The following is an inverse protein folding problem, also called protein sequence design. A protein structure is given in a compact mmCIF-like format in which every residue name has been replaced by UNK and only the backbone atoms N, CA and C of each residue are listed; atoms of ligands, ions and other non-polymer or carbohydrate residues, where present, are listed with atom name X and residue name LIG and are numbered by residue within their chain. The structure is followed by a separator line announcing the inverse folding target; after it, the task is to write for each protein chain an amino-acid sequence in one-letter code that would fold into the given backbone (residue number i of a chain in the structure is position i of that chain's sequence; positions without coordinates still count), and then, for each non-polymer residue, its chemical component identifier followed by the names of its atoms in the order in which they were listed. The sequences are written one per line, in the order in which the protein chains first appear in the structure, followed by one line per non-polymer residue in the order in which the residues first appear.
data_IF_060354923345
#
_entry.id   IF_060354923345
#
_cell.length_a   1.000
_cell.length_b   1.000
_cell.length_c   1.000
_cell.angle_alpha   90.00
_cell.angle_beta   90.00
_cell.angle_gamma   90.00
#
_symmetry.space_group_name_H-M   'P 1'
#
loop_
_entity.id
_entity.type
_entity.pdbx_description
1 polymer ?
#
# COMPACT_ATOMS: atom_id res chain seq x y z
N UNK A 1 -11.13 -1.27 19.19
CA UNK A 1 -11.29 -1.98 18.49
C UNK A 1 -13.32 -2.05 18.96
N UNK A 2 -14.04 -1.86 19.96
CA UNK A 2 -14.50 -2.46 20.09
C UNK A 2 -16.04 -1.55 19.80
N UNK A 3 -15.51 0.21 19.66
CA UNK A 3 -16.28 1.07 18.98
C UNK A 3 -16.32 0.92 17.64
N UNK A 4 -15.51 0.09 16.87
CA UNK A 4 -15.98 -0.21 15.29
C UNK A 4 -16.80 -1.29 14.68
N UNK A 5 -16.25 -2.33 16.08
CA UNK A 5 -17.34 -3.41 16.08
C UNK A 5 -19.25 -2.91 16.36
N UNK A 6 -18.97 -1.99 17.67
CA UNK A 6 -20.11 -1.85 18.07
C UNK A 6 -20.78 -0.63 16.80
N UNK A 7 -20.24 -0.14 15.48
CA UNK A 7 -20.78 0.49 14.76
C UNK A 7 -21.18 -0.47 13.52
N UNK A 8 -20.63 -1.40 13.39
CA UNK A 8 -20.52 -2.61 12.48
C UNK A 8 -21.73 -3.50 12.91
N UNK A 9 -22.42 -3.48 14.15
CA UNK A 9 -23.50 -4.22 15.02
C UNK A 9 -24.88 -2.95 14.96
N UNK A 10 -24.77 -1.66 14.82
CA UNK A 10 -25.33 -0.88 14.64
C UNK A 10 -25.80 -0.60 13.11
N UNK A 11 -25.30 -1.27 12.34
CA UNK A 11 -25.53 -1.12 10.83
C UNK A 11 -24.89 -0.02 10.50
N UNK A 12 -24.06 0.95 10.77
CA UNK A 12 -23.38 2.33 10.56
C UNK A 12 -22.83 2.23 9.59
N UNK A 13 -21.78 1.10 9.37
CA UNK A 13 -20.73 0.58 8.29
C UNK A 13 -20.71 -0.63 8.04
N UNK A 14 -20.82 -1.41 7.33
CA UNK A 14 -20.62 -2.81 6.48
C UNK A 14 -19.16 -3.66 6.62
N UNK A 15 -18.16 -2.46 6.02
CA UNK A 15 -16.81 -3.50 6.46
C UNK A 15 -15.95 -2.31 6.95
N UNK A 16 -14.96 -3.22 7.79
CA UNK A 16 -13.99 -2.49 8.49
C UNK A 16 -12.60 -2.79 8.02
N UNK A 17 -11.60 -2.11 7.79
CA UNK A 17 -10.54 -2.27 7.47
C UNK A 17 -9.70 -1.21 8.39
N UNK A 18 -8.43 -1.61 7.76
CA UNK A 18 -7.10 -0.59 8.25
C UNK A 18 -6.39 -0.21 7.30
N UNK A 19 -5.19 1.07 7.52
CA UNK A 19 -4.43 1.05 6.95
C UNK A 19 -3.29 1.24 7.38
N UNK A 20 -2.32 0.87 6.52
CA UNK A 20 -0.80 0.98 6.90
C UNK A 20 0.12 0.79 6.39
N UNK A 21 1.05 1.91 6.27
CA UNK A 21 2.31 2.18 5.03
C UNK A 21 3.49 2.07 5.89
N UNK A 22 4.07 2.36 7.05
CA UNK A 22 5.33 2.40 7.52
C UNK A 22 6.25 1.12 7.89
N UNK A 23 5.41 -0.10 8.18
CA UNK A 23 5.77 -1.25 8.40
C UNK A 23 5.04 -2.54 8.09
N UNK A 24 5.03 -3.67 7.52
CA UNK A 24 4.10 -4.66 7.42
C UNK A 24 4.42 -5.01 9.18
N UNK A 25 5.02 -5.60 9.71
CA UNK A 25 5.30 -5.41 11.10
C UNK A 25 3.87 -5.01 12.34
N UNK A 26 4.06 -3.98 12.00
CA UNK A 26 2.52 -3.10 12.76
C UNK A 26 1.31 -3.55 12.28
N UNK A 27 1.31 -4.26 10.85
CA UNK A 27 -0.08 -4.39 10.42
C UNK A 27 -0.10 -6.21 11.32
N UNK A 28 0.82 -6.41 11.39
CA UNK A 28 0.79 -8.06 11.87
C UNK A 28 0.45 -8.19 13.15
N UNK A 29 1.17 -7.29 14.02
CA UNK A 29 0.85 -7.25 15.46
C UNK A 29 -0.82 -6.73 15.59
N UNK A 30 -1.31 -5.71 14.69
CA UNK A 30 -2.72 -5.63 15.09
C UNK A 30 -3.43 -6.71 14.46
N UNK A 31 -3.07 -7.37 13.27
CA UNK A 31 -3.67 -9.16 12.75
C UNK A 31 -3.80 -9.92 13.85
N UNK A 32 -3.17 -9.90 15.11
CA UNK A 32 -2.87 -10.83 15.69
C UNK A 32 -3.61 -10.95 16.75
N UNK A 33 -4.57 -9.57 17.41
CA UNK A 33 -5.27 -9.34 18.29
C UNK A 33 -6.69 -9.90 17.80
N UNK A 34 -6.71 -10.65 16.54
CA UNK A 34 -7.96 -11.74 16.77
C UNK A 34 -9.29 -10.68 15.60
N UNK A 35 -9.41 -9.38 15.57
CA UNK A 35 -10.40 -9.22 15.07
C UNK A 35 -10.52 -9.40 13.46
N UNK A 36 -11.94 -9.53 13.29
CA UNK A 36 -12.23 -9.55 11.94
C UNK A 36 -12.30 -8.68 11.00
N UNK A 37 -10.86 -8.07 10.32
CA UNK A 37 -10.83 -7.25 9.39
C UNK A 37 -11.60 -7.58 8.13
N UNK A 38 -11.81 -6.86 7.63
CA UNK A 38 -12.74 -6.96 6.05
C UNK A 38 -11.87 -6.75 5.06
N UNK A 39 -10.90 -5.82 5.46
CA UNK A 39 -9.82 -5.58 4.22
C UNK A 39 -8.49 -4.76 4.53
N UNK A 40 -7.37 -4.34 4.06
CA UNK A 40 -6.43 -4.06 4.62
C UNK A 40 -5.79 -2.80 3.22
N UNK A 41 -5.89 -1.51 3.37
CA UNK A 41 -4.72 -1.03 2.58
C UNK A 41 -3.41 -0.37 2.71
N UNK A 42 -2.63 -1.45 1.63
CA UNK A 42 -1.09 -1.34 1.93
C UNK A 42 -0.13 -0.74 0.94
N UNK A 43 0.82 -0.36 0.83
CA UNK A 43 1.78 0.42 0.00
C UNK A 43 2.15 -1.14 -1.58
N UNK A 44 1.89 -1.08 -2.89
CA UNK A 44 1.98 -2.18 -3.29
C UNK A 44 2.73 -1.39 -4.52
N UNK A 45 3.80 -1.39 -5.09
CA UNK A 45 4.71 -1.12 -6.35
C UNK A 45 6.26 -2.25 -6.23
N UNK A 46 7.02 -1.83 -7.26
CA UNK A 46 7.75 -2.40 -7.78
C UNK A 46 9.12 -2.21 -6.11
N UNK A 47 8.88 -1.12 -5.73
CA UNK A 47 10.25 -0.38 -4.63
C UNK A 47 9.68 -1.51 -3.50
N UNK A 48 8.59 -1.45 -3.23
CA UNK A 48 7.87 -2.41 -1.88
C UNK A 48 8.64 -3.43 -1.95
N UNK A 49 8.61 -4.56 -2.78
CA UNK A 49 9.07 -5.49 -2.73
C UNK A 49 10.49 -5.68 -1.99
N UNK A 50 11.75 -4.76 -1.81
CA UNK A 50 12.81 -4.55 -1.43
C UNK A 50 13.28 -4.56 -0.31
N UNK A 51 12.58 -3.35 0.34
CA UNK A 51 12.61 -2.78 1.61
C UNK A 51 11.09 -2.92 2.47
N UNK A 52 10.96 -3.73 3.99
CA UNK A 52 10.10 -3.33 4.56
C UNK A 52 8.64 -4.22 3.82
N UNK A 53 8.72 -4.63 3.08
CA UNK A 53 7.70 -5.59 1.84
C UNK A 53 6.18 -5.81 2.47
N UNK A 54 5.41 -5.14 2.18
CA UNK A 54 4.02 -5.29 2.50
C UNK A 54 3.50 -6.52 1.41
N UNK A 55 3.77 -6.58 0.28
CA UNK A 55 3.88 -7.63 -0.78
C UNK A 55 4.28 -9.02 -0.03
N UNK A 56 5.27 -8.76 0.54
CA UNK A 56 5.94 -10.24 0.82
C UNK A 56 5.75 -10.82 2.28
N UNK A 57 5.03 -9.93 3.51
CA UNK A 57 4.75 -9.92 4.71
C UNK A 57 3.11 -10.09 5.00
N UNK A 58 2.68 -8.63 4.47
CA UNK A 58 0.92 -8.72 4.99
C UNK A 58 0.16 -9.51 3.91
N UNK A 59 0.20 -9.16 2.56
CA UNK A 59 -0.26 -9.32 1.49
C UNK A 59 -1.14 -10.68 1.38
N UNK A 60 0.09 -11.92 1.56
CA UNK A 60 0.12 -13.45 1.36
C UNK A 60 -0.64 -13.66 3.13
N UNK A 61 -0.48 -12.72 4.02
CA UNK A 61 -1.81 -13.09 5.55
C UNK A 61 -3.16 -12.90 5.06
N UNK A 62 -3.64 -11.42 4.58
CA UNK A 62 -4.76 -10.85 3.94
C UNK A 62 -5.16 -11.83 2.88
N UNK A 63 -4.63 -12.41 1.97
CA UNK A 63 -5.16 -13.45 1.39
C UNK A 63 -5.53 -14.55 2.27
N UNK A 64 -4.93 -15.08 2.70
CA UNK A 64 -4.96 -16.28 3.81
C UNK A 64 -6.13 -16.24 4.76
N UNK A 65 -6.42 -15.52 4.60
CA UNK A 65 -7.53 -14.74 5.96
C UNK A 65 -9.21 -14.31 4.91
N UNK A 66 -8.85 -14.25 3.43
CA UNK A 66 -9.95 -14.03 2.90
C UNK A 66 -10.47 -12.67 2.82
N UNK A 67 -9.66 -11.87 3.67
CA UNK A 67 -9.42 -10.31 3.49
C UNK A 67 -9.07 -9.86 2.24
N UNK A 68 -9.86 -9.10 2.43
CA UNK A 68 -9.84 -8.11 0.55
C UNK A 68 -8.21 -7.19 0.82
N UNK A 69 -7.73 -6.98 0.11
CA UNK A 69 -6.56 -5.80 -0.33
C UNK A 69 -6.69 -4.68 -1.17
N UNK A 70 -6.53 -3.28 -0.48
CA UNK A 70 -6.51 -2.19 -1.35
C UNK A 70 -5.09 -1.75 -1.75
N UNK A 71 -4.59 -2.16 -3.15
CA UNK A 71 -3.24 -1.27 -3.07
C UNK A 71 -3.18 0.07 -2.76
N UNK A 72 -1.73 0.51 -2.46
CA UNK A 72 -2.07 1.64 -2.17
C UNK A 72 -0.24 2.27 -2.83
N UNK A 73 -0.21 3.59 -2.63
CA UNK A 73 1.17 4.13 -3.44
C UNK A 73 2.16 3.24 -4.44
N UNK A 74 1.45 2.72 -5.19
CA UNK A 74 1.44 2.17 -6.73
C UNK A 74 2.42 2.83 -7.49
N UNK A 75 2.66 4.53 -7.14
CA UNK A 75 3.55 4.98 -7.33
C UNK A 75 4.67 5.98 -7.16
N UNK A 76 4.95 4.92 -5.45
CA UNK A 76 6.10 5.29 -4.45
C UNK A 76 5.62 6.74 -4.36
N UNK A 77 4.52 7.44 -3.56
CA UNK A 77 3.78 8.74 -3.31
C UNK A 77 4.61 9.22 -4.44
N UNK A 78 4.65 9.04 -5.59
CA UNK A 78 5.33 10.11 -6.99
C UNK A 78 6.88 9.35 -7.21
N UNK A 79 7.85 8.88 -6.79
CA UNK A 79 9.30 8.52 -6.83
C UNK A 79 9.52 7.58 -8.00
N UNK A 80 8.61 7.11 -8.27
CA UNK A 80 8.70 6.21 -9.38
C UNK A 80 8.95 7.36 -10.58
N UNK A 81 7.51 8.35 -11.15
CA UNK A 81 7.92 9.12 -11.98
C UNK A 81 9.13 9.75 -12.16
N UNK A 82 9.15 10.44 -10.69
CA UNK A 82 10.64 11.08 -10.69
C UNK A 82 11.84 10.57 -10.75
N UNK A 83 12.26 9.45 -10.66
CA UNK A 83 12.87 8.52 -10.74
C UNK A 83 13.15 7.95 -11.77
N UNK A 84 12.51 7.73 -12.96
CA UNK A 84 12.79 7.14 -14.53
C UNK A 84 13.12 6.29 -14.34
N UNK A 85 13.37 5.05 -13.27
CA UNK A 85 14.18 3.84 -13.62
C UNK A 85 12.89 3.13 -14.11
N UNK A 86 11.46 2.83 -13.52
CA UNK A 86 10.61 2.69 -14.03
C UNK A 86 9.42 3.33 -14.35
N UNK A 87 8.51 2.67 -15.64
CA UNK A 87 7.52 3.93 -15.97
C UNK A 87 6.42 3.87 -15.22
N UNK A 88 5.67 4.46 -15.24
CA UNK A 88 4.28 4.96 -14.10
C UNK A 88 3.48 3.72 -14.85
N UNK A 89 3.14 3.75 -16.30
CA UNK A 89 2.55 2.45 -16.40
C UNK A 89 2.80 0.99 -16.10
N UNK A 90 4.25 0.70 -15.91
CA UNK A 90 4.76 -0.42 -15.36
C UNK A 90 4.35 -1.01 -14.16
N UNK A 91 4.56 0.03 -13.20
CA UNK A 91 4.24 0.39 -12.00
C UNK A 91 3.10 0.06 -11.49
N UNK A 92 1.74 1.00 -12.35
CA UNK A 92 0.40 0.41 -12.39
C UNK A 92 0.10 -0.89 -12.68
N UNK A 93 1.16 -1.71 -13.65
CA UNK A 93 0.41 -3.07 -14.25
C UNK A 93 1.23 -3.89 -13.06
N UNK A 94 2.09 -3.38 -12.35
CA UNK A 94 2.50 -4.04 -11.28
C UNK A 94 2.01 -4.32 -10.09
N UNK A 95 0.99 -3.29 -9.58
CA UNK A 95 -0.06 -3.19 -9.06
C UNK A 95 -1.13 -4.07 -8.86
N UNK A 96 -1.74 -3.52 -10.02
CA UNK A 96 -2.80 -4.28 -10.70
C UNK A 96 -2.74 -6.12 -10.68
N UNK A 97 -1.23 -6.54 -11.10
CA UNK A 97 -0.88 -7.63 -11.46
C UNK A 97 -0.91 -8.60 -9.62
N UNK A 98 -0.79 -8.09 -9.12
CA UNK A 98 -1.11 -8.35 -7.42
C UNK A 98 -2.36 -9.22 -7.03
N UNK A 99 -2.45 -9.98 -6.49
CA UNK A 99 -3.95 -10.66 -5.88
C UNK A 99 -4.55 -9.48 -5.48
N UNK A 100 -4.81 -8.29 -5.90
CA UNK A 100 -5.21 -6.97 -4.96
C UNK A 100 -7.01 -7.36 -5.13
N UNK A 101 -8.04 -6.26 -4.69
CA UNK A 101 -9.50 -6.25 -4.43
C UNK A 101 -9.08 -4.80 -5.52
N UNK A 102 -8.38 -3.85 -5.16
CA UNK A 102 -8.60 -2.81 -6.17
C UNK A 102 -7.27 -1.80 -5.71
N UNK A 103 -6.56 -0.87 -6.69
CA UNK A 103 -5.27 -0.59 -6.34
C UNK A 103 -6.06 1.08 -6.32
N UNK A 104 -5.58 1.72 -5.37
CA UNK A 104 -5.70 3.56 -5.21
C UNK A 104 -4.64 4.26 -5.90
N UNK A 105 -5.12 4.96 -7.14
CA UNK A 105 -4.25 5.68 -7.65
C UNK A 105 -4.29 7.02 -7.50
N UNK A 106 -3.17 8.03 -7.31
CA UNK A 106 -3.48 9.51 -7.13
C UNK A 106 -3.55 10.48 -8.45
N UNK A 107 -4.22 11.00 -8.82
CA UNK A 107 -4.31 11.75 -10.08
C UNK A 107 -4.89 13.25 -9.45
N UNK A 108 -3.45 13.96 -9.81
CA UNK A 108 -3.26 15.25 -9.80
C UNK A 108 -3.96 16.08 -10.91
N UNK A 109 -3.80 15.65 -11.63
CA UNK A 109 -4.56 16.46 -13.13
C UNK A 109 -5.12 15.24 -13.79
N UNK A 110 -6.49 16.12 -14.57
CA UNK A 110 -7.01 15.42 -15.98
C UNK A 110 -6.29 14.66 -17.01
N UNK A 111 -4.83 14.67 -17.42
CA UNK A 111 -4.28 14.36 -18.31
C UNK A 111 -3.54 12.83 -17.24
N UNK A 112 -3.55 13.07 -15.80
CA UNK A 112 -2.50 11.85 -15.37
C UNK A 112 -3.95 10.91 -15.19
N UNK A 113 -5.22 11.66 -15.07
CA UNK A 113 -5.96 10.50 -14.67
C UNK A 113 -6.90 9.97 -16.19
N UNK A 114 -6.53 10.82 -17.34
CA UNK A 114 -6.92 9.94 -18.80
C UNK A 114 -5.92 8.81 -18.70
N UNK A 115 -4.52 8.87 -18.97
CA UNK A 115 -3.47 8.15 -18.98
C UNK A 115 -3.55 6.99 -17.78
N UNK A 116 -4.06 7.07 -16.73
CA UNK A 116 -4.01 5.88 -15.46
C UNK A 116 -5.46 4.96 -15.97
N UNK A 117 -5.97 6.36 -16.66
CA UNK A 117 -8.00 5.27 -17.19
C UNK A 117 -7.45 4.38 -18.14
N UNK A 118 -6.63 4.83 -19.50
CA UNK A 118 -6.13 4.27 -20.88
C UNK A 118 -5.49 3.07 -20.46
N UNK A 119 -5.03 2.95 -19.41
CA UNK A 119 -3.62 1.93 -19.03
C UNK A 119 -4.68 0.88 -18.52
N UNK A 120 -5.53 1.47 -17.30
CA UNK A 120 -6.45 0.25 -16.67
C UNK A 120 -7.32 -0.12 -17.47
N UNK A 121 -8.21 0.65 -18.54
CA UNK A 121 -9.03 -0.06 -19.66
C UNK A 121 -8.07 -1.11 -20.53
N UNK A 122 -6.53 -1.38 -20.89
CA UNK A 122 -5.88 -2.11 -21.69
C UNK A 122 -5.12 -2.99 -21.09
N UNK A 123 -5.74 -3.29 -19.34
CA UNK A 123 -4.56 -4.22 -18.77
C UNK A 123 -4.68 -5.26 -18.73
N UNK A 124 -3.56 -6.00 -18.99
CA UNK A 124 -3.33 -7.57 -18.97
C UNK A 124 -2.27 -7.77 -18.10
N UNK A 125 -2.56 -8.64 -17.01
CA UNK A 125 -1.42 -9.33 -16.07
C UNK A 125 -0.22 -9.38 -16.16
N UNK A 126 0.73 -8.98 -15.49
CA UNK A 126 1.74 -9.42 -16.03
C UNK A 126 1.87 -11.05 -15.32
N UNK A 127 3.28 -11.92 -16.02
CA UNK A 127 3.36 -13.42 -15.58
C UNK A 127 4.96 -13.11 -14.63
N UNK A 128 4.65 -13.87 -13.46
CA UNK A 128 5.69 -13.99 -12.68
C UNK A 128 7.06 -13.87 -13.03
N UNK A 129 7.49 -13.91 -13.97
CA UNK A 129 8.92 -13.62 -14.82
C UNK A 129 9.28 -11.95 -15.18
N UNK A 130 8.10 -11.63 -15.79
CA UNK A 130 7.68 -10.11 -15.67
C UNK A 130 7.60 -9.04 -14.44
N UNK A 131 7.09 -9.44 -13.32
CA UNK A 131 6.78 -9.37 -11.96
C UNK A 131 8.60 -9.52 -11.40
N UNK A 132 9.43 -10.67 -11.42
CA UNK A 132 10.60 -10.48 -10.68
C UNK A 132 11.49 -9.76 -11.59
N UNK A 133 11.71 -9.14 -12.90
CA UNK A 133 12.46 -8.22 -13.95
C UNK A 133 12.16 -7.39 -13.13
N UNK A 134 10.35 -6.27 -12.96
CA UNK A 134 10.40 -5.60 -12.55
C UNK A 134 11.31 -5.32 -10.29
N UNK A 135 10.90 -6.60 -9.94
CA UNK A 135 11.63 -6.39 -8.60
C UNK A 135 13.50 -6.16 -8.67
N UNK A 136 13.44 -7.11 -9.80
CA UNK A 136 15.08 -7.02 -9.88
C UNK A 136 15.91 -5.66 -10.61
N UNK A 137 15.11 -5.22 -11.20
CA UNK A 137 15.07 -3.52 -11.81
C UNK A 137 15.30 -2.56 -10.72
N UNK A 138 14.50 -2.57 -9.95
CA UNK A 138 14.18 -1.43 -8.81
C UNK A 138 15.09 -1.92 -7.19
N UNK A 139 15.78 -3.01 -7.14
CA UNK A 139 16.19 -3.72 -5.91
C UNK A 139 17.54 -2.82 -5.25
N UNK A 140 18.52 -2.58 -7.06
CA UNK A 140 19.90 -1.88 -6.46
C UNK A 140 19.54 0.04 -5.68
N UNK A 141 18.21 0.15 -6.42
CA UNK A 141 17.73 1.78 -5.81
C UNK A 141 16.96 1.45 -4.63
N UNK A 142 16.10 0.87 -4.41
CA UNK A 142 15.02 0.77 -3.35
C UNK A 142 15.78 -0.03 -2.43
N UNK A 143 16.43 -0.47 -2.15
CA UNK A 143 16.76 -1.39 -0.76
C UNK A 143 16.95 -0.71 0.16
N UNK A 144 17.49 0.76 0.43
CA UNK A 144 17.10 1.15 1.57
C UNK A 144 16.29 1.62 2.15
N UNK A 145 14.96 2.06 1.17
CA UNK A 145 13.53 2.73 0.83
C UNK A 145 13.71 3.97 1.18
N UNK A 146 14.67 4.97 0.77
CA UNK A 146 14.67 5.69 0.46
C UNK A 146 13.88 6.93 -0.33
N UNK A 147 13.05 5.89 -1.50
CA UNK A 147 12.27 6.25 -2.18
C UNK A 147 10.65 5.84 -1.93
N UNK A 148 10.17 5.24 -0.66
CA UNK A 148 9.53 4.70 0.02
C UNK A 148 9.58 5.37 1.63
N UNK A 149 9.14 7.23 1.32
CA UNK A 149 9.65 7.91 2.41
C UNK A 149 8.78 7.75 3.30
N UNK A 150 7.07 7.26 2.95
CA UNK A 150 6.06 6.87 4.35
C UNK A 150 6.70 5.84 4.82
N UNK A 151 7.78 4.74 4.59
CA UNK A 151 8.40 3.54 5.58
C UNK A 151 9.31 4.67 6.47
N UNK A 152 10.41 5.41 5.80
CA UNK A 152 11.59 5.83 6.92
C UNK A 152 11.47 6.94 7.52
N UNK A 153 10.29 7.75 6.57
CA UNK A 153 9.88 9.35 7.38
C UNK A 153 10.01 8.93 9.12
N UNK A 154 10.60 10.00 10.09
CA UNK A 154 9.67 10.10 11.24
C UNK A 154 9.32 11.06 11.46
N UNK A 155 8.67 11.81 10.80
CA UNK A 155 8.40 13.14 10.79
C UNK A 155 7.13 13.25 11.83
N UNK A 156 6.25 12.24 11.57
CA UNK A 156 5.21 12.18 12.06
C UNK A 156 4.81 11.01 13.11
N UNK A 157 6.31 10.53 13.71
CA UNK A 157 6.25 9.79 14.55
C UNK A 157 6.73 10.19 15.84
N UNK A 158 5.97 10.03 16.99
CA UNK A 158 5.84 10.37 18.60
C UNK A 158 5.21 11.91 18.87
N UNK A 159 6.04 12.58 19.51
CA UNK A 159 5.71 13.91 19.79
C UNK A 159 5.45 14.62 19.10
N UNK A 160 5.54 15.03 17.70
CA UNK A 160 4.86 15.71 16.70
C UNK A 160 3.52 15.58 16.49
N UNK A 161 3.10 14.09 15.70
CA UNK A 161 2.09 13.56 15.61
C UNK A 161 1.16 13.40 16.84
N UNK A 162 1.61 12.77 18.07
CA UNK A 162 0.47 13.25 19.31
C UNK A 162 -0.09 14.91 19.22
N UNK A 163 1.13 15.96 19.21
CA UNK A 163 0.41 17.28 19.51
C UNK A 163 -0.30 17.88 18.18
N UNK A 164 0.19 17.32 17.17
CA UNK A 164 -0.48 17.51 15.82
C UNK A 164 -2.33 17.18 16.33
N UNK A 165 -2.40 15.89 17.03
CA UNK A 165 -3.78 15.09 17.36
C UNK A 165 -4.41 15.71 18.78
N UNK A 166 -3.44 16.50 19.37
CA UNK A 166 -3.89 17.67 20.50
C UNK A 166 -3.78 16.39 21.85
N UNK A 167 -3.18 15.43 21.90
CA UNK A 167 -2.43 14.58 22.62
C UNK A 167 -1.13 15.43 23.97
N UNK A 168 -1.45 15.18 25.15
CA UNK A 168 0.27 15.20 25.92
C UNK A 168 1.09 14.71 25.79
N UNK A 169 2.29 15.25 25.62
CA UNK A 169 3.53 14.58 24.95
C UNK A 169 4.42 14.53 26.63
N UNK A 170 4.23 13.74 27.21
CA UNK A 170 5.61 13.88 28.21
C UNK A 170 6.38 13.19 27.64
#
# INVERSE_FOLDING_TARGET
LDAAQEARDQKRVRWIGFHGEKSPHIALKLLARGFAWDFACMPLNPFDATFRSFEKQLLPEMIRRGAAVIGTKALAGGAIPAGRLIKSEEALRYAWSLPVSSVLVGCDSSAVLKKTLKSATGFKSYHAGEMDALRQKARPTAGDGRFERYKTTQEYDGAPGLTAHGYTVS
#
